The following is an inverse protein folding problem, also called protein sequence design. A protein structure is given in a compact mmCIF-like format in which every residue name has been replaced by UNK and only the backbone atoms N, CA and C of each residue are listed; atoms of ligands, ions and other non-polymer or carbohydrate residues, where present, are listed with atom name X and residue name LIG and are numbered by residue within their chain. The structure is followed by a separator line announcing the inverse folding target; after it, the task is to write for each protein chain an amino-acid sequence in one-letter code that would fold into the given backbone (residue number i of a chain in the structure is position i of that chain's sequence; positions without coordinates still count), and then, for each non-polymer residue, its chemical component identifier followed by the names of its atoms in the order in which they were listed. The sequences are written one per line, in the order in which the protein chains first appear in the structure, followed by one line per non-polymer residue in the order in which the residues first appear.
data_IF_864546349088
#
_entry.id   IF_864546349088
#
_cell.length_a   1.000
_cell.length_b   1.000
_cell.length_c   1.000
_cell.angle_alpha   90.00
_cell.angle_beta   90.00
_cell.angle_gamma   90.00
#
_symmetry.space_group_name_H-M   'P 1'
#
loop_
_entity.id
_entity.type
_entity.pdbx_description
1 polymer ?
#
# COMPACT_ATOMS: atom_id res chain seq x y z
N UNK A 1 -31.90 2.00 2.33
CA UNK A 1 -30.86 2.49 1.95
C UNK A 1 -30.78 2.26 0.88
N UNK A 2 -30.61 3.58 0.17
CA UNK A 2 -30.18 3.78 -1.88
C UNK A 2 -29.35 2.46 -1.96
N UNK A 3 -29.31 2.01 -3.15
CA UNK A 3 -28.45 1.28 -3.73
C UNK A 3 -27.47 1.96 -3.64
N UNK A 4 -27.39 3.37 -4.33
CA UNK A 4 -26.28 3.70 -4.60
C UNK A 4 -25.15 4.67 -3.74
N UNK A 5 -25.78 5.07 -2.23
CA UNK A 5 -25.33 5.04 -1.06
C UNK A 5 -24.91 4.12 -1.23
N UNK A 6 -25.23 2.74 -0.96
CA UNK A 6 -24.79 1.25 -0.61
C UNK A 6 -23.15 1.31 -1.72
N UNK A 7 -22.78 1.53 -2.34
CA UNK A 7 -21.71 1.14 -3.36
C UNK A 7 -20.57 2.71 -2.55
N UNK A 8 -21.41 4.03 -2.85
CA UNK A 8 -20.40 4.86 -1.93
C UNK A 8 -19.75 4.19 -0.62
N UNK A 9 -20.43 3.82 0.01
CA UNK A 9 -19.62 3.18 1.63
C UNK A 9 -19.21 2.04 1.07
N UNK A 10 -19.08 1.14 0.32
CA UNK A 10 -18.39 -0.16 -0.39
C UNK A 10 -16.99 0.49 -0.75
N UNK A 11 -17.09 1.82 -1.60
CA UNK A 11 -15.96 2.32 -2.71
C UNK A 11 -15.05 2.85 -1.16
N UNK A 12 -15.08 3.85 -0.13
CA UNK A 12 -15.14 4.36 0.79
C UNK A 12 -14.57 3.30 1.80
N UNK A 13 -15.08 2.14 1.98
CA UNK A 13 -14.84 1.81 2.71
C UNK A 13 -13.15 0.44 2.50
N UNK A 14 -13.26 0.21 0.89
CA UNK A 14 -12.21 -0.72 0.08
C UNK A 14 -10.76 0.41 -0.35
N UNK A 15 -11.25 1.73 -0.35
CA UNK A 15 -10.28 2.79 0.03
C UNK A 15 -9.31 2.95 0.83
N UNK A 16 -10.34 2.98 2.17
CA UNK A 16 -9.55 2.70 3.46
C UNK A 16 -8.88 1.61 3.74
N UNK A 17 -9.28 0.66 3.53
CA UNK A 17 -8.52 -0.72 3.51
C UNK A 17 -7.33 -0.18 2.41
N UNK A 18 -7.10 0.03 1.32
CA UNK A 18 -5.87 0.01 0.71
C UNK A 18 -4.72 1.32 1.23
N UNK A 19 -5.43 1.98 1.66
CA UNK A 19 -4.47 3.33 2.21
C UNK A 19 -3.78 2.65 3.48
N UNK A 20 -4.63 1.90 4.65
CA UNK A 20 -4.36 1.28 5.44
C UNK A 20 -3.04 0.39 5.08
N UNK A 21 -3.48 -0.51 4.59
CA UNK A 21 -1.85 -1.30 3.78
C UNK A 21 -0.92 -0.54 3.33
N UNK A 22 -1.45 0.39 2.61
CA UNK A 22 -0.24 1.36 2.34
C UNK A 22 0.83 2.21 3.15
N UNK A 23 0.12 2.39 4.18
CA UNK A 23 0.48 2.98 5.19
C UNK A 23 1.21 1.91 5.95
N UNK A 24 1.12 0.89 6.04
CA UNK A 24 1.48 -0.60 6.80
C UNK A 24 2.72 -0.76 6.13
N UNK A 25 3.01 -0.69 4.94
CA UNK A 25 3.70 -0.69 4.09
C UNK A 25 5.16 0.24 3.67
N UNK A 26 4.79 0.91 4.06
CA UNK A 26 6.01 2.29 4.08
C UNK A 26 6.33 2.27 5.39
N UNK A 27 5.24 1.72 6.70
CA UNK A 27 6.61 1.58 7.83
C UNK A 27 7.37 0.55 7.80
N UNK A 28 6.73 -0.69 7.21
CA UNK A 28 7.99 -1.76 7.61
C UNK A 28 9.18 -1.48 6.77
N UNK A 29 8.82 -0.79 5.54
CA UNK A 29 9.62 -0.27 4.04
C UNK A 29 11.03 0.52 5.63
N UNK A 30 10.80 1.52 6.01
CA UNK A 30 11.16 2.26 7.04
C UNK A 30 11.80 1.54 7.75
N UNK A 31 11.33 0.59 8.68
CA UNK A 31 11.84 -0.23 9.80
C UNK A 31 12.86 -0.92 9.22
N UNK A 32 12.83 -1.57 7.61
CA UNK A 32 13.84 -2.54 7.02
C UNK A 32 14.93 -1.47 7.01
N UNK A 33 14.78 -0.52 5.99
CA UNK A 33 16.04 0.91 5.81
C UNK A 33 16.78 0.64 7.24
N UNK A 34 16.07 1.40 8.66
CA UNK A 34 16.82 1.56 10.32
C UNK A 34 17.40 0.29 10.09
N UNK A 35 16.92 -0.84 10.13
CA UNK A 35 17.48 -2.20 10.76
C UNK A 35 18.82 -2.68 9.51
N UNK A 36 18.90 -2.16 8.47
CA UNK A 36 19.99 -2.27 7.53
C UNK A 36 20.88 -2.00 7.84
N UNK A 37 20.83 -0.29 8.03
CA UNK A 37 22.26 0.97 8.49
C UNK A 37 22.47 0.52 9.91
N UNK A 38 21.70 -0.26 10.60
CA UNK A 38 22.02 -0.78 11.86
C UNK A 38 23.49 -1.64 11.99
N UNK A 39 22.32 -2.47 10.86
CA UNK A 39 23.84 -3.60 10.59
C UNK A 39 25.05 -3.46 10.05
N UNK A 40 24.65 -2.62 9.26
CA UNK A 40 25.94 -1.74 8.40
C UNK A 40 26.96 -0.92 9.26
N UNK A 41 26.16 -0.25 10.21
CA UNK A 41 26.96 0.37 10.90
C UNK A 41 27.44 -0.44 12.02
N UNK A 42 27.21 -1.22 12.66
CA UNK A 42 27.88 -2.43 13.42
C UNK A 42 29.34 -2.83 12.86
N UNK A 43 28.97 -3.17 11.64
CA UNK A 43 30.14 -3.75 10.35
C UNK A 43 31.26 -3.07 10.57
N UNK A 44 30.70 -1.97 9.77
CA UNK A 44 32.04 -0.67 9.99
C UNK A 44 32.33 -0.81 11.08
N UNK A 45 32.08 -0.53 12.69
CA UNK A 45 32.60 0.00 13.41
C UNK A 45 33.48 -1.01 13.71
N UNK A 46 32.83 -2.24 14.00
CA UNK A 46 33.52 -3.70 14.13
C UNK A 46 35.19 -3.73 13.09
N UNK A 47 35.05 -2.89 11.98
CA UNK A 47 36.46 -3.02 11.32
C UNK A 47 37.54 -1.50 11.68
N UNK A 48 36.57 -0.70 11.82
CA UNK A 48 37.46 0.25 12.39
C UNK A 48 38.09 0.39 14.03
N UNK A 49 37.25 -0.76 14.52
CA UNK A 49 37.92 -0.50 15.82
C UNK A 49 39.01 -1.96 15.59
N UNK A 50 38.98 -2.80 14.75
CA UNK A 50 39.99 -3.75 14.51
C UNK A 50 41.12 -3.48 14.12
N UNK A 51 41.21 -2.28 13.27
CA UNK A 51 42.27 -1.47 12.69
C UNK A 51 42.63 -0.65 13.60
N UNK A 52 42.15 0.05 14.86
CA UNK A 52 42.45 0.34 15.61
C UNK A 52 43.23 -0.05 16.68
N UNK A 53 42.74 -1.36 17.02
CA UNK A 53 43.44 -1.95 17.90
C UNK A 53 45.16 -2.72 17.10
N UNK A 54 44.93 -2.78 16.29
CA UNK A 54 46.18 -3.78 15.44
C UNK A 54 47.42 -3.02 15.17
N UNK A 55 47.03 -1.16 15.00
CA UNK A 55 47.84 -0.79 15.38
C UNK A 55 48.62 -0.69 16.83
N UNK A 56 47.81 -0.90 17.73
CA UNK A 56 48.17 -0.48 19.21
C UNK A 56 48.59 -1.81 19.60
N UNK A 57 48.20 -3.32 18.84
CA UNK A 57 48.91 -4.24 19.37
C UNK A 57 50.25 -4.29 19.14
N UNK A 58 50.90 -3.40 17.81
CA UNK A 58 52.41 -2.94 17.16
C UNK A 58 52.90 -2.47 18.52
N UNK A 59 52.50 -1.92 19.82
CA UNK A 59 53.58 -0.90 20.32
C UNK A 59 53.61 -1.99 21.41
N UNK A 60 52.99 -3.19 22.03
CA UNK A 60 53.03 -3.84 22.96
C UNK A 60 51.72 -3.94 23.81
N UNK A 61 51.19 -4.65 23.82
CA UNK A 61 50.29 -4.31 24.91
C UNK A 61 49.77 -5.93 25.93
N UNK A 62 49.52 -5.23 26.99
CA UNK A 62 49.34 -6.05 28.44
C UNK A 62 48.15 -7.74 27.98
N UNK A 63 48.70 -8.71 28.94
CA UNK A 63 47.75 -10.17 28.42
C UNK A 63 45.97 -9.51 28.80
N UNK A 64 46.12 -8.57 29.76
CA UNK A 64 44.24 -8.41 30.48
C UNK A 64 43.94 -7.61 29.08
N UNK A 65 44.27 -6.62 28.46
CA UNK A 65 43.56 -5.53 27.24
C UNK A 65 43.32 -6.69 26.35
N UNK A 66 44.24 -7.70 25.86
CA UNK A 66 44.17 -8.47 25.27
C UNK A 66 42.86 -9.37 25.42
N UNK A 67 42.83 -10.00 26.61
CA UNK A 67 41.26 -10.87 26.97
C UNK A 67 40.37 -9.77 26.91
N UNK A 68 40.27 -8.67 27.26
CA UNK A 68 39.15 -7.25 27.09
C UNK A 68 38.85 -7.32 25.60
N UNK A 69 39.60 -7.06 24.61
CA UNK A 69 39.19 -7.22 23.23
C UNK A 69 39.01 -8.00 22.71
N UNK A 70 39.63 -9.50 22.95
CA UNK A 70 38.37 -10.36 22.63
C UNK A 70 36.55 -10.50 23.11
N UNK A 71 37.26 -10.64 24.42
CA UNK A 71 35.78 -10.72 25.07
C UNK A 71 34.34 -9.41 24.40
N UNK A 72 34.33 -8.63 24.17
CA UNK A 72 34.70 -7.15 23.73
C UNK A 72 34.00 -7.26 22.04
N UNK A 73 35.19 -8.18 21.27
CA UNK A 73 34.50 -8.78 19.76
C UNK A 73 33.93 -9.33 19.49
N UNK A 74 33.62 -10.75 20.35
CA UNK A 74 32.73 -11.69 20.39
C UNK A 74 31.35 -11.27 21.14
N UNK A 75 31.39 -10.20 21.64
CA UNK A 75 29.79 -9.72 22.02
C UNK A 75 29.54 -8.69 20.64
N UNK A 76 30.51 -7.99 20.11
CA UNK A 76 30.07 -7.20 18.72
C UNK A 76 29.57 -8.24 17.97
N UNK A 77 30.44 -9.31 17.86
CA UNK A 77 29.71 -10.54 16.50
C UNK A 77 28.34 -11.18 16.31
N UNK A 78 28.60 -11.42 18.14
CA UNK A 78 26.76 -11.42 18.25
C UNK A 78 25.85 -10.03 17.79
N UNK A 79 26.14 -9.17 18.64
CA UNK A 79 25.19 -7.99 17.84
C UNK A 79 24.80 -7.75 16.58
N UNK A 80 25.82 -7.94 15.83
CA UNK A 80 25.91 -8.11 14.29
C UNK A 80 25.18 -9.26 13.51
N UNK A 81 25.26 -10.41 14.19
CA UNK A 81 24.17 -11.63 13.94
C UNK A 81 23.21 -11.60 13.71
N UNK A 82 22.64 -10.96 15.15
CA UNK A 82 21.19 -10.59 15.76
C UNK A 82 20.68 -9.58 14.56
N UNK A 83 21.39 -8.63 14.68
CA UNK A 83 21.04 -7.22 13.49
C UNK A 83 20.80 -7.40 11.95
N UNK A 84 21.79 -8.75 11.76
CA UNK A 84 21.73 -9.22 10.56
C UNK A 84 20.33 -10.23 10.09
N UNK A 85 20.43 -11.23 10.96
CA UNK A 85 18.73 -11.39 11.55
C UNK A 85 17.55 -10.31 11.33
N UNK A 86 17.58 -9.77 12.19
CA UNK A 86 16.64 -9.01 12.27
C UNK A 86 16.70 -7.85 10.94
N UNK A 87 17.40 -7.03 9.91
CA UNK A 87 17.55 -6.97 8.70
C UNK A 87 16.87 -7.74 7.53
N UNK A 88 16.96 -9.12 7.96
CA UNK A 88 16.29 -9.91 6.60
C UNK A 88 14.70 -10.06 7.09
N UNK A 89 14.75 -10.36 8.45
CA UNK A 89 13.23 -10.39 8.77
C UNK A 89 12.29 -9.29 8.68
N UNK A 90 12.81 -8.41 8.56
CA UNK A 90 12.12 -6.73 8.55
C UNK A 90 11.95 -6.98 6.85
N UNK A 91 13.22 -7.11 5.82
CA UNK A 91 12.68 -7.09 4.36
C UNK A 91 11.65 -8.35 4.05
N UNK A 92 10.93 -9.62 4.67
CA UNK A 92 10.55 -10.41 4.95
C UNK A 92 9.11 -9.95 4.95
N UNK A 93 8.87 -8.81 6.29
CA UNK A 93 8.31 -8.33 6.53
C UNK A 93 7.33 -6.90 5.51
N UNK A 94 8.52 -6.28 4.77
CA UNK A 94 8.19 -5.35 3.95
C UNK A 94 7.40 -6.19 2.52
N UNK A 95 7.92 -7.47 2.30
CA UNK A 95 7.45 -8.39 1.16
C UNK A 95 6.06 -8.80 1.31
N UNK A 96 5.67 -9.04 2.45
CA UNK A 96 4.48 -9.60 2.94
C UNK A 96 3.51 -8.41 2.84
N UNK A 97 3.94 -7.24 3.40
CA UNK A 97 3.00 -6.23 3.41
C UNK A 97 2.95 -5.68 2.12
N UNK A 98 3.87 -5.66 1.10
CA UNK A 98 3.62 -5.17 -0.59
C UNK A 98 2.79 -6.37 -0.98
N UNK A 99 2.50 -7.62 -0.74
CA UNK A 99 1.54 -8.63 -1.19
C UNK A 99 -0.36 -8.18 -0.87
N UNK A 100 0.13 -8.16 0.86
CA UNK A 100 -1.41 -7.44 1.20
C UNK A 100 -2.02 -6.23 -0.08
N UNK A 101 -1.18 -5.41 0.28
CA UNK A 101 -1.35 -3.83 -0.39
C UNK A 101 -1.62 -4.14 -2.02
N UNK A 102 -1.01 -4.89 -2.69
CA UNK A 102 -1.51 -5.40 -4.37
C UNK A 102 -2.52 -5.99 -3.94
N UNK A 103 -3.09 -7.02 -2.90
CA UNK A 103 -4.08 -7.48 -3.06
C UNK A 103 -5.21 -6.53 -2.89
N UNK A 104 -4.98 -5.45 -1.52
CA UNK A 104 -6.42 -4.39 -1.72
C UNK A 104 -5.85 -3.27 -2.92
N UNK A 105 -5.13 -3.23 -3.40
CA UNK A 105 -5.45 -1.85 -4.85
C UNK A 105 -6.24 -3.33 -5.78
N UNK A 106 -6.02 -4.42 -6.28
CA UNK A 106 -6.69 -5.19 -7.28
C UNK A 106 -8.28 -5.24 -6.40
N UNK A 107 -8.28 -5.46 -5.09
CA UNK A 107 -9.97 -5.28 -4.76
C UNK A 107 -10.45 -4.16 -4.86
N UNK A 108 -9.59 -2.80 -4.59
CA UNK A 108 -10.30 -1.80 -4.63
C UNK A 108 -10.96 -0.94 -6.33
N UNK A 109 -10.09 -1.82 -7.56
CA UNK A 109 -9.28 -1.63 -8.72
C UNK A 109 -11.17 -2.33 -8.90
N UNK A 110 -11.06 -3.51 -8.30
CA UNK A 110 -12.33 -4.28 -8.91
C UNK A 110 -13.57 -3.77 -8.52
N UNK A 111 -14.09 -3.07 -7.42
CA UNK A 111 -15.18 -2.61 -6.74
C UNK A 111 -15.45 -1.25 -7.97
N UNK A 112 -14.36 -0.81 -7.70
CA UNK A 112 -14.47 0.19 -8.92
C UNK A 112 -15.08 0.04 -10.18
N UNK A 113 -15.08 -1.30 -11.09
CA UNK A 113 -15.43 -1.22 -12.38
C UNK A 113 -16.87 -1.74 -12.38
N UNK A 114 -17.04 -2.37 -10.85
CA UNK A 114 -18.28 -2.77 -10.73
C UNK A 114 -19.47 -1.90 -10.45
N UNK A 115 -19.02 -0.92 -10.04
CA UNK A 115 -19.97 0.48 -9.79
C UNK A 115 -19.72 1.33 -10.96
N UNK A 116 -18.45 1.79 -11.88
CA UNK A 116 -18.98 1.77 -12.74
C UNK A 116 -20.02 1.45 -14.11
N UNK A 117 -19.65 -0.12 -14.20
CA UNK A 117 -20.64 -0.65 -15.05
C UNK A 117 -22.61 -0.17 -14.79
N UNK A 118 -22.38 -0.19 -13.27
CA UNK A 118 -23.50 -0.18 -12.60
C UNK A 118 -24.15 1.27 -12.73
N UNK A 119 -23.52 2.23 -13.27
CA UNK A 119 -24.42 3.67 -12.99
C UNK A 119 -23.95 3.75 -14.67
N UNK A 120 -23.40 3.10 -15.72
CA UNK A 120 -23.54 2.78 -16.79
C UNK A 120 -24.64 2.66 -17.63
N UNK A 121 -24.96 1.29 -16.94
CA UNK A 121 -26.81 0.44 -17.16
C UNK A 121 -28.06 1.10 -16.50
N UNK A 122 -27.40 2.19 -15.41
CA UNK A 122 -28.45 2.81 -15.11
C UNK A 122 -28.86 4.08 -15.53
N UNK A 123 -27.53 4.77 -16.30
CA UNK A 123 -27.94 6.19 -17.47
C UNK A 123 -28.62 5.64 -18.67
N UNK A 124 -28.31 4.23 -18.97
CA UNK A 124 -29.03 3.25 -20.19
C UNK A 124 -30.83 3.27 -20.15
N UNK A 125 -30.84 3.01 -18.89
CA UNK A 125 -32.45 2.98 -18.60
C UNK A 125 -32.87 3.78 -18.29
N UNK A 126 -32.17 5.09 -17.63
CA UNK A 126 -32.85 6.33 -17.84
C UNK A 126 -32.86 7.30 -18.89
N UNK A 127 -32.01 6.98 -20.13
CA UNK A 127 -32.27 7.37 -21.64
C UNK A 127 -33.25 6.91 -22.20
N UNK A 128 -33.35 5.47 -22.32
CA UNK A 128 -34.64 4.88 -22.43
C UNK A 128 -35.94 5.25 -21.99
N UNK A 129 -36.16 5.30 -20.74
CA UNK A 129 -37.33 6.13 -20.33
C UNK A 129 -37.86 7.21 -20.20
N UNK A 130 -36.40 8.30 -20.61
CA UNK A 130 -36.86 9.64 -21.20
C UNK A 130 -37.23 10.22 -22.39
N UNK A 131 -36.54 9.23 -23.31
CA UNK A 131 -36.77 9.00 -24.74
C UNK A 131 -38.52 8.46 -24.75
N UNK A 132 -38.57 7.62 -24.07
CA UNK A 132 -40.72 7.38 -24.42
C UNK A 132 -40.89 7.89 -23.86
N UNK A 133 -40.77 8.57 -23.26
CA UNK A 133 -41.74 9.88 -22.53
C UNK A 133 -41.97 11.15 -23.28
N UNK A 134 -40.96 11.70 -24.37
CA UNK A 134 -40.83 12.39 -25.12
C UNK A 134 -41.96 11.96 -26.10
N UNK A 135 -41.38 10.69 -26.89
CA UNK A 135 -42.16 10.02 -27.76
C UNK A 135 -43.53 9.92 -27.39
N UNK A 136 -44.40 9.99 -26.66
CA UNK A 136 -45.36 9.81 -25.71
C UNK A 136 -45.98 11.74 -26.24
N UNK A 137 -45.20 12.67 -25.85
CA UNK A 137 -45.45 13.44 -25.36
C UNK A 137 -45.67 14.37 -27.06
N UNK A 138 -44.55 13.48 -27.84
CA UNK A 138 -44.89 13.98 -29.52
C UNK A 138 -46.04 13.85 -30.23
N UNK A 139 -46.28 12.40 -29.67
CA UNK A 139 -47.43 11.25 -30.46
C UNK A 139 -49.03 12.38 -29.64
N UNK A 140 -49.13 12.94 -28.64
CA UNK A 140 -50.00 13.53 -28.27
C UNK A 140 -50.58 14.86 -29.09
N UNK A 141 -49.12 15.61 -29.02
CA UNK A 141 -48.99 17.35 -29.91
C UNK A 141 -50.02 16.46 -30.90
N UNK A 142 -48.79 15.61 -31.94
CA UNK A 142 -49.04 15.65 -32.78
C UNK A 142 -50.86 15.41 -33.54
N UNK A 143 -51.23 14.39 -32.70
CA UNK A 143 -52.61 13.69 -32.48
C UNK A 143 -53.39 15.07 -32.62
N UNK A 144 -53.35 16.29 -31.27
CA UNK A 144 -54.14 17.64 -31.15
C UNK A 144 -53.59 18.52 -32.58
N UNK A 145 -52.51 18.34 -33.30
CA UNK A 145 -52.96 19.42 -34.17
C UNK A 145 -53.63 18.74 -35.19
N UNK A 146 -53.54 17.44 -35.84
CA UNK A 146 -54.75 16.36 -36.58
C UNK A 146 -55.88 16.81 -36.62
N UNK A 147 -56.74 16.70 -35.21
CA UNK A 147 -57.47 16.68 -34.37
C UNK A 147 -58.04 18.22 -34.89
N UNK A 148 -57.49 19.17 -34.96
CA UNK A 148 -57.55 20.41 -35.17
C UNK A 148 -57.77 21.06 -36.69
N UNK A 149 -57.15 19.97 -37.16
CA UNK A 149 -57.16 20.39 -38.57
C UNK A 149 -58.26 19.70 -39.55
N UNK A 150 -59.16 19.05 -38.45
CA UNK A 150 -60.34 18.48 -39.18
C UNK A 150 -61.47 18.71 -38.86
N UNK A 151 -61.53 19.57 -37.55
CA UNK A 151 -62.56 20.28 -37.10
C UNK A 151 -63.22 22.16 -37.51
N UNK A 152 -62.76 22.08 -38.37
CA UNK A 152 -62.49 23.30 -39.56
C UNK A 152 -62.96 23.01 -40.99
#
# INVERSE_FOLDING_TARGET
MDRQHTMQILIERETRKRDDALAAWRDAQRAAENASQQADSLVQYREEYRTRWSAQFAKSAPIEIVRCYHGFVQRLDQAITTQQATARQSADRVAAALKVLRHREMKLATVRRLIERRQQAALQVAQRREQKTFDEAAQRLGWAARGGLAAN
#
